data_IF_663963641123
#
_entry.id   IF_663963641123
#
_cell.length_a   1.000
_cell.length_b   1.000
_cell.length_c   1.000
_cell.angle_alpha   90.00
_cell.angle_beta   90.00
_cell.angle_gamma   90.00
#
_symmetry.space_group_name_H-M   'P 1'
#
loop_
_entity.id
_entity.type
_entity.pdbx_description
1 polymer ?
#
# COMPACT_ATOMS: atom_id res chain seq x y z
N UNK A 1 9.34 12.17 -4.86
CA UNK A 1 9.08 11.22 -5.48
C UNK A 1 9.16 11.20 -7.02
N UNK A 2 9.57 9.84 -7.40
CA UNK A 2 9.43 9.45 -9.11
C UNK A 2 8.87 11.20 -9.71
N UNK A 3 9.50 11.35 -10.77
CA UNK A 3 8.57 12.37 -11.80
C UNK A 3 7.75 12.00 -12.97
N UNK A 4 7.55 10.75 -12.35
CA UNK A 4 6.58 10.00 -13.35
C UNK A 4 5.63 9.18 -12.92
N UNK A 5 5.04 9.22 -11.87
CA UNK A 5 4.27 9.11 -10.63
C UNK A 5 3.03 10.03 -11.11
N UNK A 6 1.66 9.90 -11.13
CA UNK A 6 0.91 10.63 -11.74
C UNK A 6 -0.05 10.85 -10.50
N UNK A 7 0.24 11.22 -9.53
CA UNK A 7 -0.92 12.24 -8.47
C UNK A 7 -2.17 12.88 -8.40
N UNK A 8 -3.32 12.12 -8.52
CA UNK A 8 -4.72 13.02 -8.28
C UNK A 8 -5.05 13.11 -6.84
N UNK A 9 -5.32 13.88 -6.33
CA UNK A 9 -6.12 14.35 -5.08
C UNK A 9 -7.75 14.45 -5.14
N UNK A 10 -8.36 13.97 -4.59
CA UNK A 10 -10.08 14.37 -4.72
C UNK A 10 -10.85 13.20 -5.14
N UNK A 11 -12.30 13.34 -5.36
CA UNK A 11 -13.48 12.61 -5.27
C UNK A 11 -12.64 11.52 -6.58
N UNK A 12 -13.80 10.32 -5.72
CA UNK A 12 -13.33 9.30 -7.23
C UNK A 12 -14.46 9.40 -7.77
N UNK A 13 -14.45 10.02 -9.23
CA UNK A 13 -15.62 10.50 -9.68
C UNK A 13 -14.86 9.60 -11.44
N UNK A 14 -15.67 9.89 -12.52
CA UNK A 14 -15.81 9.51 -13.68
C UNK A 14 -14.65 10.59 -14.38
N UNK A 15 -14.84 11.85 -13.95
CA UNK A 15 -13.98 12.82 -14.83
C UNK A 15 -12.38 12.66 -14.11
N UNK A 16 -12.00 12.29 -12.81
CA UNK A 16 -10.85 12.99 -12.61
C UNK A 16 -10.59 10.73 -13.21
N UNK A 17 -10.97 9.96 -13.05
CA UNK A 17 -10.51 8.59 -13.44
C UNK A 17 -10.13 8.83 -14.76
N UNK A 18 -11.01 9.00 -15.52
CA UNK A 18 -10.66 9.73 -17.22
C UNK A 18 -9.32 10.36 -17.47
N UNK A 19 -9.47 11.57 -16.67
CA UNK A 19 -8.06 12.34 -16.80
C UNK A 19 -6.96 11.23 -16.72
N UNK A 20 -6.86 10.72 -15.31
CA UNK A 20 -5.28 9.80 -15.03
C UNK A 20 -5.16 8.81 -16.29
N UNK A 21 -6.45 8.22 -16.62
CA UNK A 21 -6.39 7.33 -17.16
C UNK A 21 -5.78 7.84 -19.11
N UNK A 22 -6.19 8.77 -19.24
CA UNK A 22 -5.77 9.59 -20.28
C UNK A 22 -3.97 9.81 -20.55
N UNK A 23 -3.66 10.57 -19.55
CA UNK A 23 -2.18 11.18 -18.91
C UNK A 23 -1.58 9.65 -18.87
N UNK A 24 -2.23 8.54 -18.73
CA UNK A 24 -1.32 7.09 -18.48
C UNK A 24 -1.50 6.23 -19.77
N UNK A 25 -2.00 7.01 -20.96
CA UNK A 25 -2.30 6.40 -22.51
C UNK A 25 -3.39 4.93 -22.04
N UNK A 26 -4.16 5.38 -21.06
CA UNK A 26 -5.02 3.66 -20.85
C UNK A 26 -6.49 3.55 -21.18
N UNK A 27 -6.76 3.01 -22.25
CA UNK A 27 -8.53 3.20 -23.04
C UNK A 27 -9.16 1.75 -22.39
N UNK A 28 -8.69 1.03 -22.14
CA UNK A 28 -9.04 -0.29 -21.96
C UNK A 28 -8.90 -1.25 -20.26
N UNK A 29 -9.09 -0.36 -19.59
CA UNK A 29 -8.64 -0.71 -17.96
C UNK A 29 -9.39 -2.29 -17.77
N UNK A 30 -8.35 -3.12 -16.80
CA UNK A 30 -9.34 -3.81 -16.14
C UNK A 30 -9.38 -3.29 -14.71
N UNK A 31 -9.93 -3.67 -14.02
CA UNK A 31 -10.60 -3.28 -12.85
C UNK A 31 -10.02 -4.43 -11.98
N UNK A 32 -9.35 -4.04 -10.84
CA UNK A 32 -9.23 -5.31 -10.14
C UNK A 32 -9.41 -4.57 -8.70
N UNK A 33 -10.71 -5.07 -8.39
CA UNK A 33 -11.34 -5.00 -6.92
C UNK A 33 -12.40 -5.92 -6.53
N UNK A 34 -12.59 -5.88 -5.05
CA UNK A 34 -13.23 -6.71 -4.21
C UNK A 34 -15.06 -6.38 -5.00
N UNK A 35 -15.80 -6.82 -4.31
CA UNK A 35 -17.34 -6.24 -4.21
C UNK A 35 -17.54 -5.40 -3.41
N UNK A 36 -17.69 -5.39 -2.65
CA UNK A 36 -17.65 -3.73 -2.07
C UNK A 36 -16.91 -2.47 -2.87
N UNK A 37 -15.68 -2.70 -3.48
CA UNK A 37 -15.13 -1.56 -3.82
C UNK A 37 -15.39 -1.32 -5.13
N UNK A 38 -16.16 -2.62 -6.32
CA UNK A 38 -16.26 -2.37 -6.98
C UNK A 38 -17.84 -1.67 -7.49
N UNK A 39 -18.15 -1.93 -6.42
CA UNK A 39 -19.97 -1.54 -6.74
C UNK A 39 -19.62 0.38 -6.47
N UNK A 40 -18.71 0.75 -5.45
CA UNK A 40 -18.33 1.77 -5.30
C UNK A 40 -18.10 2.60 -6.28
N UNK A 41 -16.74 2.08 -6.55
CA UNK A 41 -16.13 2.26 -8.22
C UNK A 41 -16.91 2.84 -9.59
N UNK A 42 -18.13 1.79 -9.66
CA UNK A 42 -18.78 2.26 -10.45
C UNK A 42 -20.25 2.71 -10.65
N UNK A 43 -20.54 3.12 -8.85
CA UNK A 43 -21.88 3.57 -8.76
C UNK A 43 -21.26 4.99 -8.61
N UNK A 44 -19.94 5.81 -8.70
CA UNK A 44 -19.38 7.03 -8.10
C UNK A 44 -18.68 7.76 -9.90
N UNK A 45 -17.87 6.55 -10.35
CA UNK A 45 -18.00 6.88 -12.22
C UNK A 45 -18.17 6.59 -13.20
N UNK A 46 -19.74 5.76 -13.30
CA UNK A 46 -20.14 5.75 -13.96
C UNK A 46 -19.79 4.62 -15.33
N UNK A 47 -18.31 4.32 -15.15
CA UNK A 47 -17.89 3.26 -15.98
C UNK A 47 -18.31 2.34 -15.99
N UNK A 48 -18.16 1.72 -16.81
CA UNK A 48 -18.15 -0.20 -16.91
C UNK A 48 -17.10 -0.87 -17.69
N UNK A 49 -16.52 -1.49 -17.06
CA UNK A 49 -15.47 -1.89 -17.42
C UNK A 49 -15.44 -3.76 -17.05
N UNK A 50 -14.14 -4.09 -17.58
CA UNK A 50 -14.04 -6.01 -17.33
C UNK A 50 -13.24 -5.77 -15.67
N UNK A 51 -13.89 -6.33 -15.19
CA UNK A 51 -13.52 -6.61 -13.99
C UNK A 51 -12.58 -8.23 -13.58
N UNK A 52 -11.80 -8.08 -12.92
CA UNK A 52 -11.54 -9.14 -11.77
C UNK A 52 -11.61 -8.75 -10.31
N UNK A 53 -12.48 -9.82 -9.63
CA UNK A 53 -12.78 -9.78 -8.59
C UNK A 53 -12.84 -10.86 -7.51
N UNK A 54 -12.26 -11.92 -8.36
CA UNK A 54 -11.82 -13.91 -8.23
C UNK A 54 -10.58 -13.86 -7.47
N UNK A 55 -10.20 -13.20 -6.49
CA UNK A 55 -8.83 -13.20 -5.54
C UNK A 55 -9.04 -13.08 -3.70
N UNK A 56 -8.05 -13.82 -3.24
CA UNK A 56 -8.92 -13.45 -1.85
C UNK A 56 -8.02 -12.61 -1.16
N UNK A 57 -8.16 -12.64 0.27
CA UNK A 57 -7.33 -11.69 1.19
C UNK A 57 -6.12 -12.43 1.39
N UNK A 58 -4.92 -11.53 1.03
CA UNK A 58 -3.64 -12.32 1.01
C UNK A 58 -3.48 -13.14 -0.50
N UNK A 59 -3.79 -12.58 -1.74
CA UNK A 59 -4.15 -13.19 -2.92
C UNK A 59 -3.01 -14.14 -3.29
N UNK A 60 -3.45 -15.24 -3.95
CA UNK A 60 -2.53 -16.28 -4.48
C UNK A 60 -2.14 -16.34 -5.73
N UNK A 61 -0.64 -16.42 -5.93
CA UNK A 61 -0.09 -16.44 -7.34
C UNK A 61 -1.23 -17.09 -8.47
N UNK A 62 -2.00 -17.93 -8.05
CA UNK A 62 -2.96 -18.07 -9.25
C UNK A 62 -3.97 -17.47 -9.40
N UNK A 63 -4.76 -16.80 -8.44
CA UNK A 63 -5.22 -15.50 -8.65
C UNK A 63 -5.31 -14.64 -9.39
N UNK A 64 -3.84 -14.50 -9.56
CA UNK A 64 -3.28 -13.26 -10.45
C UNK A 64 -2.90 -14.28 -11.98
N UNK A 65 -3.13 -15.43 -11.81
CA UNK A 65 -2.40 -15.86 -12.90
C UNK A 65 -4.04 -15.66 -13.64
N UNK A 66 -5.23 -16.53 -13.23
CA UNK A 66 -6.70 -16.14 -13.67
C UNK A 66 -6.96 -14.75 -13.82
N UNK A 67 -6.12 -13.33 -13.17
CA UNK A 67 -6.16 -12.21 -13.45
C UNK A 67 -5.47 -11.92 -14.73
N UNK A 68 -4.68 -12.12 -14.98
CA UNK A 68 -3.85 -11.88 -16.15
C UNK A 68 -3.96 -12.57 -17.38
N UNK A 69 -4.80 -14.03 -17.69
CA UNK A 69 -5.98 -14.30 -18.40
C UNK A 69 -6.89 -14.03 -18.73
N UNK A 70 -7.99 -12.75 -17.78
CA UNK A 70 -8.69 -11.93 -17.73
C UNK A 70 -8.35 -10.78 -18.36
N UNK A 71 -7.36 -10.52 -18.47
CA UNK A 71 -6.88 -8.76 -18.92
C UNK A 71 -6.93 -9.34 -20.43
N UNK A 72 -6.03 -10.62 -20.64
CA UNK A 72 -5.68 -10.91 -22.75
C UNK A 72 -6.71 -11.13 -22.87
N UNK A 73 -7.71 -12.27 -22.23
CA UNK A 73 -9.09 -12.41 -22.67
C UNK A 73 -10.22 -10.71 -23.28
N UNK A 74 -9.49 -9.96 -22.47
CA UNK A 74 -10.97 -8.74 -22.85
C UNK A 74 -9.77 -7.50 -23.12
N UNK A 75 -8.97 -7.84 -24.10
CA UNK A 75 -7.57 -7.25 -25.28
C UNK A 75 -7.72 -5.83 -23.93
N UNK A 76 -7.23 -6.28 -22.86
CA UNK A 76 -7.02 -4.45 -21.62
C UNK A 76 -5.54 -4.28 -22.02
N UNK A 77 -5.39 -3.16 -22.08
CA UNK A 77 -4.31 -2.22 -21.96
C UNK A 77 -3.36 -1.33 -20.77
N UNK A 78 -4.25 -1.08 -19.58
CA UNK A 78 -3.79 -0.98 -18.38
C UNK A 78 -4.92 -1.80 -17.25
N UNK A 79 -4.06 -1.17 -16.45
CA UNK A 79 -4.75 -1.68 -14.88
C UNK A 79 -5.52 -0.80 -13.88
N UNK A 80 -6.82 -1.19 -13.38
CA UNK A 80 -7.10 0.05 -12.16
C UNK A 80 -7.23 -1.05 -11.18
N UNK A 81 -6.59 -0.81 -9.96
CA UNK A 81 -6.84 -1.35 -8.60
C UNK A 81 -7.76 -0.54 -7.53
N UNK A 82 -8.68 -1.16 -7.15
CA UNK A 82 -9.17 -0.08 -6.13
C UNK A 82 -9.47 -1.01 -4.97
N UNK A 83 -8.97 -0.77 -3.80
CA UNK A 83 -8.99 -1.64 -2.14
C UNK A 83 -8.31 -1.16 -1.36
N UNK A 84 -7.43 -2.30 -0.65
CA UNK A 84 -6.79 -2.41 0.25
C UNK A 84 -5.13 -3.28 -0.44
N UNK A 85 -4.54 -3.30 0.28
CA UNK A 85 -3.09 -4.40 -0.25
C UNK A 85 -3.68 -5.40 -0.94
N UNK A 86 -4.44 -6.35 -0.68
CA UNK A 86 -4.92 -7.08 -1.41
C UNK A 86 -4.80 -7.04 -2.90
N UNK A 87 -6.25 -5.83 -3.03
CA UNK A 87 -6.08 -5.83 -4.36
C UNK A 87 -5.48 -4.78 -5.20
N UNK A 88 -4.02 -4.19 -4.88
CA UNK A 88 -2.72 -3.93 -5.13
C UNK A 88 -1.97 -4.80 -5.63
N UNK A 89 -1.96 -5.60 -4.48
CA UNK A 89 -1.03 -6.94 -4.67
C UNK A 89 -1.09 -7.97 -5.83
N UNK A 90 -2.37 -8.12 -5.79
CA UNK A 90 -2.93 -8.81 -7.07
C UNK A 90 -2.92 -8.27 -8.39
N UNK A 91 -3.15 -6.91 -8.82
CA UNK A 91 -2.86 -6.02 -9.69
C UNK A 91 -1.70 -5.89 -10.19
N UNK A 92 -0.53 -5.85 -9.13
CA UNK A 92 0.83 -6.07 -9.64
C UNK A 92 1.03 -7.62 -9.67
N UNK A 93 0.65 -8.21 -9.18
CA UNK A 93 0.95 -9.65 -9.45
C UNK A 93 0.35 -10.12 -10.60
N UNK A 94 -0.83 -9.55 -11.56
CA UNK A 94 -1.45 -9.99 -12.62
C UNK A 94 -0.09 -8.94 -13.65
N UNK A 95 0.49 -7.58 -12.94
CA UNK A 95 1.56 -7.02 -13.90
C UNK A 95 2.22 -8.02 -14.05
N UNK A 96 3.07 -8.41 -13.21
CA UNK A 96 4.12 -9.17 -13.04
C UNK A 96 4.14 -10.42 -14.25
N UNK A 97 3.11 -11.02 -14.25
CA UNK A 97 2.53 -11.76 -14.97
C UNK A 97 2.34 -11.58 -16.75
N UNK A 98 1.42 -10.67 -16.89
CA UNK A 98 1.74 -9.73 -17.97
C UNK A 98 3.06 -9.27 -18.78
N UNK A 99 4.11 -9.18 -18.07
CA UNK A 99 5.77 -8.83 -17.99
C UNK A 99 6.67 -10.48 -18.87
N UNK A 100 6.04 -11.61 -17.51
CA UNK A 100 7.38 -12.71 -18.12
C UNK A 100 6.15 -14.03 -17.08
N UNK A 101 6.91 -15.42 -17.45
CA UNK A 101 5.90 -16.25 -17.01
C UNK A 101 6.57 -16.49 -15.72
N UNK A 102 5.50 -17.38 -15.21
CA UNK A 102 4.86 -17.57 -13.56
C UNK A 102 6.47 -18.33 -12.99
N UNK A 103 7.28 -18.82 -13.76
CA UNK A 103 8.62 -19.46 -13.39
C UNK A 103 9.87 -18.11 -12.93
N UNK A 104 9.63 -16.67 -13.95
CA UNK A 104 10.24 -16.10 -13.51
C UNK A 104 9.71 -15.21 -12.51
N UNK A 105 8.84 -14.97 -12.13
CA UNK A 105 7.66 -14.45 -11.26
C UNK A 105 8.21 -15.08 -9.83
N UNK A 106 8.57 -16.42 -9.48
CA UNK A 106 8.28 -17.02 -8.24
C UNK A 106 10.26 -16.74 -8.22
N UNK A 107 10.78 -16.70 -9.34
CA UNK A 107 11.93 -16.25 -9.34
C UNK A 107 12.40 -14.69 -8.54
N UNK A 108 11.17 -13.84 -8.72
CA UNK A 108 11.66 -12.26 -8.48
C UNK A 108 12.54 -11.68 -9.54
N UNK A 109 12.49 -12.45 -11.08
CA UNK A 109 12.80 -11.83 -12.15
C UNK A 109 12.51 -11.32 -12.96
N UNK A 110 11.68 -9.99 -12.85
CA UNK A 110 11.29 -9.40 -13.89
C UNK A 110 12.20 -9.01 -15.01
N UNK A 111 11.73 -8.73 -16.22
CA UNK A 111 12.49 -8.10 -16.92
C UNK A 111 12.85 -6.81 -16.86
N UNK A 112 13.43 -5.50 -17.05
CA UNK A 112 13.71 -4.76 -17.00
C UNK A 112 12.73 -3.29 -17.16
N UNK A 113 11.88 -3.52 -18.41
CA UNK A 113 11.36 -2.84 -19.37
C UNK A 113 10.10 -3.99 -19.55
N UNK A 114 8.92 -3.17 -18.93
CA UNK A 114 7.61 -3.45 -18.64
C UNK A 114 6.74 -2.93 -19.13
N UNK A 115 5.85 -2.70 -19.47
CA UNK A 115 4.66 -1.46 -19.68
C UNK A 115 3.26 -1.63 -19.60
N UNK A 116 2.61 -2.35 -18.35
CA UNK A 116 1.77 -2.68 -18.00
C UNK A 116 1.43 -1.19 -17.01
N UNK A 117 0.43 -0.23 -17.72
CA UNK A 117 0.42 0.90 -16.79
C UNK A 117 -1.33 0.41 -15.72
N UNK A 118 -0.80 1.05 -14.44
CA UNK A 118 -1.37 0.94 -13.67
C UNK A 118 -1.52 2.05 -12.33
N UNK A 119 -3.15 2.30 -12.58
CA UNK A 119 -3.74 3.65 -11.75
C UNK A 119 -4.32 2.31 -10.88
N UNK A 120 -3.30 3.09 -8.97
CA UNK A 120 -4.22 2.29 -7.85
C UNK A 120 -4.92 3.68 -7.07
N UNK A 121 -6.07 3.13 -6.54
CA UNK A 121 -7.06 3.41 -5.67
C UNK A 121 -7.18 2.99 -4.57
N UNK A 122 -6.17 3.63 -3.55
CA UNK A 122 -6.10 2.81 -2.18
C UNK A 122 -7.70 3.45 -1.87
N UNK A 123 -8.47 1.90 -0.88
CA UNK A 123 -9.33 2.40 -0.22
C UNK A 123 -9.36 1.62 1.52
N UNK A 124 -7.74 2.10 1.84
CA UNK A 124 -7.29 2.04 3.15
C UNK A 124 -6.41 2.42 3.80
N UNK A 125 -6.39 3.30 4.79
CA UNK A 125 -5.26 4.22 5.04
C UNK A 125 -4.08 3.43 5.97
N UNK A 126 -3.37 2.92 5.08
CA UNK A 126 -2.20 1.46 5.76
C UNK A 126 -1.02 1.57 4.94
N UNK A 127 -1.31 0.37 4.53
CA UNK A 127 -0.41 -0.49 3.50
C UNK A 127 0.57 0.21 2.78
N UNK A 128 0.26 1.74 2.15
CA UNK A 128 0.85 2.45 1.50
C UNK A 128 1.34 1.90 -0.19
N UNK A 129 0.45 0.52 0.00
CA UNK A 129 0.71 -0.72 -1.00
C UNK A 129 0.75 0.40 -3.01
N UNK A 130 0.08 1.59 -2.63
CA UNK A 130 -0.21 2.09 -3.84
C UNK A 130 1.00 3.11 -4.57
N UNK A 131 2.00 3.19 -3.51
CA UNK A 131 3.61 3.83 -3.94
C UNK A 131 4.54 2.73 -3.19
N UNK A 132 4.18 1.58 -3.39
CA UNK A 132 5.36 0.27 -2.81
C UNK A 132 5.71 -0.29 -4.27
N UNK A 133 6.94 -0.90 -4.63
CA UNK A 133 6.91 -1.87 -6.01
C UNK A 133 7.08 -3.12 -5.41
N UNK A 134 6.25 -3.62 -4.40
CA UNK A 134 6.00 -5.31 -3.79
C UNK A 134 4.82 -5.61 -4.09
N UNK A 135 4.54 -6.67 -4.27
CA UNK A 135 3.64 -7.32 -4.38
C UNK A 135 3.84 -8.63 -3.43
N UNK A 136 2.94 -8.64 -2.57
CA UNK A 136 3.06 -10.31 -1.53
C UNK A 136 2.12 -10.87 -1.85
N UNK A 137 2.29 -11.97 -2.68
CA UNK A 137 1.41 -12.81 -2.72
C UNK A 137 1.60 -14.32 -2.05
N UNK A 138 1.01 -15.15 -2.27
CA UNK A 138 0.86 -15.94 -1.46
C UNK A 138 0.88 -17.61 -2.78
N UNK A 139 1.31 -19.00 -2.46
CA UNK A 139 1.49 -20.26 -3.08
C UNK A 139 1.63 -20.83 -2.09
N UNK A 140 0.67 -21.88 -2.12
CA UNK A 140 0.72 -23.47 -1.24
C UNK A 140 1.06 -22.66 0.20
N UNK A 141 0.30 -21.70 0.97
CA UNK A 141 0.35 -21.18 1.79
C UNK A 141 2.04 -20.47 2.51
N UNK A 142 2.26 -20.46 1.20
CA UNK A 142 3.67 -19.59 1.33
C UNK A 142 3.70 -18.40 1.11
N UNK A 143 4.38 -17.27 1.47
CA UNK A 143 4.99 -16.23 1.39
C UNK A 143 5.53 -15.84 0.32
N UNK A 144 5.30 -15.50 -0.89
CA UNK A 144 6.09 -14.95 -1.89
C UNK A 144 6.04 -13.63 -2.17
N UNK A 145 7.16 -12.80 -2.20
CA UNK A 145 7.62 -11.49 -1.84
C UNK A 145 8.15 -11.31 -3.59
N UNK A 146 7.10 -10.77 -4.34
CA UNK A 146 7.63 -10.37 -6.00
C UNK A 146 8.28 -9.00 -5.42
N UNK A 147 9.33 -7.99 -5.99
CA UNK A 147 9.97 -7.13 -5.62
C UNK A 147 10.97 -6.94 -6.52
N UNK A 148 10.20 -5.41 -7.61
CA UNK A 148 10.43 -4.72 -8.65
C UNK A 148 10.24 -3.64 -8.93
N UNK A 149 11.06 -2.45 -9.61
CA UNK A 149 10.36 -1.75 -9.87
C UNK A 149 9.20 -1.33 -10.66
N UNK A 150 9.09 -2.09 -11.77
CA UNK A 150 8.08 -2.03 -12.93
C UNK A 150 6.97 -2.60 -12.14
N UNK A 151 6.89 -2.75 -10.93
CA UNK A 151 5.64 -2.95 -10.49
C UNK A 151 4.72 -1.78 -9.47
N UNK A 152 5.58 -0.85 -9.08
CA UNK A 152 5.14 0.59 -8.73
C UNK A 152 4.15 1.03 -9.83
N UNK A 153 2.98 1.54 -9.28
CA UNK A 153 2.10 1.84 -9.96
C UNK A 153 1.83 3.32 -10.96
N UNK A 154 1.65 3.66 -11.93
CA UNK A 154 2.10 4.55 -12.47
C UNK A 154 1.17 6.02 -12.46
N UNK A 155 0.10 6.11 -11.60
CA UNK A 155 -0.94 6.87 -11.36
C UNK A 155 -1.40 5.71 -9.85
N UNK A 156 -1.94 7.41 -8.79
CA UNK A 156 -2.52 7.16 -7.84
C UNK A 156 -3.83 8.45 -7.36
N UNK A 157 -4.84 7.84 -7.10
CA UNK A 157 -6.03 8.71 -7.22
C UNK A 157 -6.34 8.65 -5.59
N UNK A 158 -6.45 9.71 -4.76
CA UNK A 158 -6.54 9.46 -3.35
C UNK A 158 -7.75 10.34 -3.09
N UNK A 159 -8.29 9.29 -2.45
CA UNK A 159 -10.39 9.63 -2.49
C UNK A 159 -10.44 9.02 -0.36
N UNK A 160 -10.10 9.62 0.30
CA UNK A 160 -10.60 9.59 1.76
C UNK A 160 -12.06 9.14 2.27
N UNK A 161 -12.70 9.37 1.07
CA UNK A 161 -14.31 9.07 1.77
C UNK A 161 -14.47 7.16 1.38
N UNK A 162 -13.49 6.48 0.58
CA UNK A 162 -13.38 5.39 0.44
C UNK A 162 -13.11 4.77 1.56
N UNK A 163 -12.65 5.42 2.95
CA UNK A 163 -12.45 4.88 4.31
C UNK A 163 -13.92 4.92 4.97
N UNK A 164 -14.81 5.56 4.85
CA UNK A 164 -16.19 5.49 5.19
C UNK A 164 -16.48 4.12 6.03
N UNK A 165 -16.51 2.95 5.00
CA UNK A 165 -17.40 1.82 5.19
C UNK A 165 -16.27 0.98 5.90
N UNK A 166 -14.72 1.32 6.35
CA UNK A 166 -14.09 0.38 7.13
C UNK A 166 -14.47 0.20 8.51
N UNK A 167 -14.93 -0.94 8.64
CA UNK A 167 -15.02 -1.68 10.45
C UNK A 167 -13.80 -0.88 11.45
N UNK A 168 -13.96 -0.12 12.73
CA UNK A 168 -13.35 0.35 13.60
C UNK A 168 -12.23 -0.39 13.79
N UNK A 169 -12.19 -1.85 14.58
CA UNK A 169 -10.67 -2.54 14.34
C UNK A 169 -9.58 -2.22 13.50
N UNK A 170 -10.11 -2.16 11.90
CA UNK A 170 -9.56 -2.58 10.64
C UNK A 170 -8.90 -0.96 10.19
N UNK A 171 -9.44 0.23 10.60
CA UNK A 171 -9.21 1.81 10.52
C UNK A 171 -8.06 1.72 11.64
N UNK A 172 -8.01 1.18 12.74
CA UNK A 172 -6.91 1.80 13.97
C UNK A 172 -6.01 0.55 13.09
N UNK A 173 -6.08 -0.54 13.48
CA UNK A 173 -5.23 -1.55 12.48
C UNK A 173 -4.10 -0.98 11.61
N UNK A 174 -4.89 -0.16 10.33
CA UNK A 174 -4.53 0.18 8.93
C UNK A 174 -3.53 1.68 9.61
N UNK A 175 -4.00 2.34 10.36
CA UNK A 175 -3.22 3.65 10.79
C UNK A 175 -2.20 3.45 11.34
N UNK A 176 -2.54 2.46 12.33
CA UNK A 176 -0.90 1.59 12.92
C UNK A 176 0.12 1.15 12.12
N UNK A 177 -0.34 0.55 10.93
CA UNK A 177 0.54 -0.30 9.94
C UNK A 177 1.31 0.71 9.57
N UNK A 178 0.68 2.27 9.14
CA UNK A 178 1.23 3.61 8.20
C UNK A 178 2.21 4.04 9.14
N UNK A 179 1.72 4.18 10.33
CA UNK A 179 2.60 4.73 12.02
C UNK A 179 3.83 3.99 12.02
N UNK A 180 3.89 2.36 11.96
CA UNK A 180 5.07 1.64 12.32
C UNK A 180 6.04 1.58 10.91
N UNK A 181 5.04 1.43 9.87
CA UNK A 181 6.22 2.05 8.78
C UNK A 181 7.33 2.81 8.30
N UNK A 182 6.19 4.80 8.83
CA UNK A 182 7.14 5.78 9.18
C UNK A 182 8.26 5.74 10.51
N UNK A 183 7.60 4.65 11.58
CA UNK A 183 9.02 4.62 12.40
C UNK A 183 10.23 3.76 12.21
N UNK A 184 9.64 2.84 11.57
CA UNK A 184 10.82 1.43 11.20
C UNK A 184 11.61 2.40 9.75
N UNK A 185 10.67 2.98 8.92
CA UNK A 185 11.67 3.48 7.89
C UNK A 185 12.21 4.73 8.54
N UNK A 186 12.45 5.46 9.46
CA UNK A 186 13.19 6.18 10.19
C UNK A 186 14.59 5.50 10.73
N UNK A 187 14.55 4.24 11.02
CA UNK A 187 15.28 3.71 11.71
C UNK A 187 16.47 3.11 11.27
N UNK A 188 15.74 2.65 9.53
CA UNK A 188 16.01 1.37 8.89
C UNK A 188 17.76 1.78 8.16
N UNK A 189 18.46 0.94 8.56
CA UNK A 189 19.89 0.96 7.89
C UNK A 189 20.14 1.98 6.45
N UNK A 190 19.23 1.76 5.32
CA UNK A 190 18.91 2.70 4.67
C UNK A 190 18.23 3.76 4.45
N UNK A 191 17.92 4.52 5.44
CA UNK A 191 17.58 5.87 6.23
C UNK A 191 18.21 6.78 4.97
N UNK A 192 17.56 7.19 4.51
CA UNK A 192 18.11 8.51 3.67
C UNK A 192 17.41 9.57 4.11
N UNK A 193 17.77 11.33 3.81
CA UNK A 193 17.01 12.20 3.91
C UNK A 193 15.68 12.03 3.54
N UNK A 194 15.61 11.77 2.07
CA UNK A 194 14.50 11.74 1.45
C UNK A 194 13.64 11.04 2.21
N UNK A 195 13.79 9.84 2.73
CA UNK A 195 12.97 8.68 3.06
C UNK A 195 12.52 9.27 4.51
N UNK A 196 12.96 9.78 5.54
CA UNK A 196 12.71 10.24 6.74
C UNK A 196 11.81 11.66 6.43
N UNK A 197 12.33 12.33 5.53
CA UNK A 197 11.25 13.14 5.22
C UNK A 197 9.58 12.63 5.03
N UNK A 198 9.47 11.79 4.19
CA UNK A 198 8.32 10.71 4.11
C UNK A 198 7.89 10.43 5.49
N UNK A 199 8.68 9.74 5.89
CA UNK A 199 8.70 8.89 7.49
C UNK A 199 7.66 10.04 8.73
N UNK A 200 8.28 11.20 8.22
CA UNK A 200 7.65 12.33 9.95
C UNK A 200 6.12 12.60 9.05
N UNK A 201 6.33 12.99 7.88
CA UNK A 201 5.13 13.05 6.99
C UNK A 201 3.63 12.05 7.70
N UNK A 202 4.13 11.11 7.41
CA UNK A 202 3.71 9.76 7.62
C UNK A 202 3.19 9.87 9.37
N UNK A 203 4.05 9.60 9.63
CA UNK A 203 4.17 9.46 11.34
C UNK A 203 3.16 11.10 12.24
N UNK A 204 3.35 12.09 11.67
CA UNK A 204 2.85 13.13 11.84
C UNK A 204 1.12 13.44 11.59
N UNK A 205 1.35 12.95 9.95
CA UNK A 205 -0.16 12.90 9.79
C UNK A 205 -1.15 11.76 10.34
N UNK A 206 -0.25 10.76 11.02
CA UNK A 206 -1.19 9.77 11.78
C UNK A 206 -1.73 10.36 13.28
N UNK A 207 -0.55 10.59 13.38
CA UNK A 207 -0.67 11.62 14.86
C UNK A 207 -1.63 12.48 15.21
N UNK A 208 -1.44 13.28 14.13
CA UNK A 208 -2.33 14.59 14.31
C UNK A 208 -3.95 14.51 14.03
N UNK A 209 -4.06 13.19 12.92
CA UNK A 209 -5.69 13.08 13.07
C UNK A 209 -5.83 11.72 12.85
N UNK A 210 -5.61 11.15 13.75
CA UNK A 210 -5.93 9.22 14.33
C UNK A 210 -7.59 9.95 14.69
N UNK A 211 -7.48 10.77 16.16
CA UNK A 211 -8.93 10.75 16.85
C UNK A 211 -9.51 11.10 15.97
N UNK A 212 -9.35 12.96 15.18
CA UNK A 212 -10.53 13.11 14.40
C UNK A 212 -10.99 12.01 13.68
N UNK A 213 -10.16 11.34 12.39
CA UNK A 213 -10.42 9.86 11.70
C UNK A 213 -11.16 8.59 12.49
N UNK A 214 -10.73 8.59 13.78
CA UNK A 214 -12.03 7.64 14.17
C UNK A 214 -13.67 8.11 14.53
N UNK A 215 -13.52 9.18 14.30
CA UNK A 215 -15.00 10.01 14.81
C UNK A 215 -15.54 10.40 13.15
N UNK A 216 -14.55 9.98 12.32
CA UNK A 216 -15.64 9.61 10.46
C UNK A 216 -15.05 11.26 10.03
N UNK A 217 -14.65 12.42 10.71
CA UNK A 217 -14.14 13.50 10.09
C UNK A 217 -13.63 12.99 8.87
N UNK A 218 -14.30 13.91 7.68
CA UNK A 218 -13.85 13.80 6.34
C UNK A 218 -12.65 14.04 5.88
N UNK A 219 -11.77 15.24 6.57
CA UNK A 219 -10.56 15.81 6.10
C UNK A 219 -9.56 15.08 6.80
N UNK A 220 -9.77 14.42 7.83
CA UNK A 220 -9.04 13.78 8.62
C UNK A 220 -8.83 12.32 7.86
N UNK A 221 -9.74 11.83 7.57
CA UNK A 221 -9.52 10.65 6.20
C UNK A 221 -8.74 10.69 5.26
N UNK A 222 -9.38 11.98 4.55
CA UNK A 222 -8.08 12.38 3.51
C UNK A 222 -6.85 12.32 4.05
N UNK A 223 -6.59 13.43 4.82
CA UNK A 223 -4.93 13.37 5.70
C UNK A 223 -4.65 11.90 5.94
N UNK A 224 -5.47 11.01 7.09
CA UNK A 224 -5.12 9.43 6.83
C UNK A 224 -4.47 8.88 5.67
N UNK A 225 -5.66 8.79 4.86
CA UNK A 225 -4.83 8.20 3.73
C UNK A 225 -3.68 8.70 2.89
N UNK A 226 -3.47 10.14 3.15
CA UNK A 226 -2.11 10.77 2.49
C UNK A 226 -1.05 10.66 3.59
N UNK A 227 -1.20 10.03 5.07
CA UNK A 227 -0.09 9.41 5.76
C UNK A 227 0.31 8.37 5.47
N UNK A 228 -0.86 7.48 5.10
CA UNK A 228 -0.84 5.94 4.72
C UNK A 228 0.58 6.20 3.14
N UNK A 229 0.24 7.20 2.39
CA UNK A 229 0.74 7.01 1.39
C UNK A 229 2.23 7.71 1.10
N UNK A 230 2.42 8.54 2.22
CA UNK A 230 3.75 8.63 3.03
C UNK A 230 4.25 7.62 3.05
N UNK A 231 3.86 7.11 3.98
CA UNK A 231 4.72 6.26 4.35
C UNK A 231 5.00 4.46 3.28
N UNK A 232 3.82 4.78 2.87
CA UNK A 232 4.76 4.19 1.63
C UNK A 232 5.75 4.51 0.59
N UNK A 233 5.80 5.89 0.44
CA UNK A 233 6.75 6.33 -0.55
C UNK A 233 8.22 6.17 0.78
N UNK A 234 8.31 6.41 1.80
CA UNK A 234 9.18 6.13 2.95
C UNK A 234 9.76 4.38 3.09
N UNK A 235 8.95 3.72 2.66
CA UNK A 235 8.93 2.38 2.72
C UNK A 235 9.84 1.72 1.54
N UNK A 236 9.38 2.53 0.30
CA UNK A 236 9.70 2.40 -1.45
C UNK A 236 11.81 2.10 -1.19
N UNK A 237 12.22 2.89 -0.64
CA UNK A 237 13.69 3.24 -0.18
C UNK A 237 14.35 2.14 1.00
N UNK A 238 13.42 2.48 2.05
CA UNK A 238 14.09 1.70 3.04
C UNK A 238 13.28 0.29 3.59
N UNK A 239 12.41 -0.34 2.38
CA UNK A 239 11.54 -1.51 3.13
C UNK A 239 11.52 -1.15 4.60
N UNK A 240 10.74 -1.97 5.41
CA UNK A 240 10.17 -2.17 6.62
C UNK A 240 11.56 -3.04 7.06
N UNK A 241 11.14 -3.19 8.97
CA UNK A 241 12.48 -4.10 9.56
C UNK A 241 11.79 -5.24 9.99
N UNK A 242 12.02 -4.98 11.38
CA UNK A 242 12.08 -6.11 12.36
C UNK A 242 10.62 -6.28 12.91
N UNK A 243 9.49 -5.36 13.11
CA UNK A 243 8.36 -4.96 13.63
C UNK A 243 7.37 -5.67 12.79
N UNK A 244 7.65 -5.74 11.09
CA UNK A 244 6.61 -6.12 10.10
C UNK A 244 7.39 -7.55 10.04
N UNK A 245 8.20 -7.85 9.98
CA UNK A 245 9.29 -9.42 9.96
C UNK A 245 8.28 -10.36 11.04
N UNK A 246 7.88 -9.87 12.07
CA UNK A 246 7.30 -10.88 12.64
C UNK A 246 5.90 -10.40 13.05
N UNK A 247 5.44 -9.43 12.27
CA UNK A 247 3.51 -9.63 12.71
C UNK A 247 3.14 -10.25 11.64
N UNK A 248 4.32 -10.95 10.59
CA UNK A 248 3.27 -12.45 9.91
C UNK A 248 3.08 -13.75 10.73
N UNK A 249 3.87 -13.81 11.62
CA UNK A 249 3.71 -14.86 12.52
C UNK A 249 2.36 -15.03 13.48
N UNK A 250 2.50 -13.75 14.28
CA UNK A 250 2.09 -13.03 15.00
C UNK A 250 0.06 -12.96 13.99
N UNK A 251 -0.08 -12.68 12.56
CA UNK A 251 -1.51 -12.65 12.15
C UNK A 251 -1.44 -13.70 11.66
N UNK A 252 -0.72 -14.88 11.45
CA UNK A 252 -0.73 -16.47 11.15
C UNK A 252 -1.36 -17.04 12.46
N UNK A 253 -0.97 -16.46 13.71
CA UNK A 253 -0.83 -17.89 14.35
C UNK A 253 -1.86 -17.12 15.80
N UNK A 254 -2.36 -15.73 15.61
CA UNK A 254 -3.01 -15.08 16.72
C UNK A 254 -4.06 -14.47 16.11
N UNK A 255 -4.51 -14.19 14.67
CA UNK A 255 -5.24 -13.60 13.98
C UNK A 255 -5.25 -12.01 14.54
N UNK A 256 -4.46 -11.74 14.50
CA UNK A 256 -4.13 -10.15 14.73
C UNK A 256 -4.10 -9.38 13.58
N UNK A 257 -4.45 -8.49 12.85
CA UNK A 257 -4.71 -7.78 12.12
C UNK A 257 -3.06 -6.96 11.77
N UNK A 258 -2.49 -7.08 10.73
CA UNK A 258 -1.34 -6.44 10.48
C UNK A 258 -0.60 -5.20 11.23
N UNK A 259 -1.48 -4.40 10.72
CA UNK A 259 -0.88 -3.03 11.41
C UNK A 259 -0.67 -3.14 13.40
N UNK A 260 -2.16 -4.18 13.59
CA UNK A 260 -2.04 -4.41 15.15
C UNK A 260 -0.84 -5.46 15.82
N UNK A 261 -0.49 -6.18 14.64
CA UNK A 261 0.55 -6.97 15.00
C UNK A 261 1.71 -6.25 15.15
N UNK A 262 2.40 -5.65 13.88
CA UNK A 262 3.18 -4.83 13.85
C UNK A 262 3.82 -3.86 15.13
N UNK A 263 2.17 -3.18 15.87
CA UNK A 263 2.48 -2.91 17.10
C UNK A 263 2.40 -3.12 18.25
N UNK A 264 2.34 -4.36 18.35
CA UNK A 264 2.91 -5.56 19.72
C UNK A 264 4.65 -5.11 19.15
N UNK A 265 4.65 -5.68 18.79
CA UNK A 265 6.57 -5.86 18.26
C UNK A 265 7.28 -4.22 18.96
N UNK A 266 6.74 -3.47 18.04
CA UNK A 266 7.74 -2.32 18.10
C UNK A 266 7.90 -1.37 19.20
N UNK A 267 7.77 -1.87 20.43
CA UNK A 267 8.16 -1.25 21.69
C UNK A 267 8.95 -1.89 22.29
N UNK A 268 8.81 -3.16 22.18
CA UNK A 268 10.45 -4.03 22.17
C UNK A 268 11.45 -3.92 21.15
N UNK A 269 10.99 -3.37 19.93
CA UNK A 269 12.37 -3.20 18.90
C UNK A 269 12.75 -1.58 19.71
N UNK A 270 11.92 -1.10 19.70
CA UNK A 270 12.76 0.27 20.71
C UNK A 270 13.22 0.05 21.90
N UNK A 271 12.74 -0.47 23.14
CA UNK A 271 13.34 -1.03 23.99
C UNK A 271 15.23 -1.72 23.83
N UNK A 272 15.22 -2.69 22.94
CA UNK A 272 16.33 -3.09 22.02
C UNK A 272 17.39 -2.12 21.86
N UNK A 273 16.68 -1.36 20.60
CA UNK A 273 17.50 -0.09 20.35
C UNK A 273 18.28 0.67 20.92
N UNK A 274 17.40 1.42 21.82
CA UNK A 274 17.70 2.31 23.08
C UNK A 274 18.84 1.62 23.84
N UNK A 275 18.76 0.15 24.15
CA UNK A 275 20.44 -0.03 24.96
C UNK A 275 21.32 -0.07 24.50
N UNK A 276 21.49 0.36 23.11
CA UNK A 276 22.57 0.69 22.31
C UNK A 276 22.85 2.38 22.07
N UNK A 277 24.35 2.72 22.36
CA UNK A 277 24.24 3.99 22.08
C UNK A 277 24.71 4.73 20.98
N UNK A 278 24.97 3.93 20.13
CA UNK A 278 24.63 4.16 18.69
C UNK A 278 23.45 4.80 18.36
N UNK A 279 22.33 4.05 18.45
CA UNK A 279 20.84 4.81 18.12
C UNK A 279 20.61 5.27 19.27
N UNK A 280 20.94 6.19 20.60
CA UNK A 280 20.34 7.16 21.02
C UNK A 280 20.25 8.26 20.12
N UNK A 281 21.25 8.94 19.99
CA UNK A 281 20.98 10.35 18.86
C UNK A 281 19.48 10.13 18.22
N UNK A 282 19.74 8.99 17.05
CA UNK A 282 17.91 8.93 16.17
C UNK A 282 16.62 8.66 16.94
N UNK A 283 16.92 7.82 17.91
CA UNK A 283 15.66 7.41 19.13
C UNK A 283 15.25 8.89 18.94
N UNK A 284 16.74 9.43 19.66
CA UNK A 284 16.10 11.49 20.77
C UNK A 284 15.51 12.07 19.69
N UNK A 285 15.31 11.90 18.42
CA UNK A 285 14.42 12.47 17.17
C UNK A 285 13.37 12.15 16.99
N UNK A 286 13.20 10.96 17.21
CA UNK A 286 11.93 9.84 16.28
C UNK A 286 11.16 9.83 18.18
N UNK A 287 11.55 10.12 19.38
CA UNK A 287 11.07 10.17 19.85
C UNK A 287 9.93 12.01 20.21
N UNK A 288 10.94 12.94 20.05
CA UNK A 288 10.02 14.10 19.74
C UNK A 288 9.00 14.11 18.62
N UNK A 289 9.18 13.47 17.21
CA UNK A 289 8.45 13.56 16.33
C UNK A 289 6.82 12.64 17.16
N UNK A 290 7.49 11.55 17.86
CA UNK A 290 5.95 11.28 18.48
C UNK A 290 5.63 11.85 19.86
N UNK A 291 5.72 13.09 20.22
CA UNK A 291 5.31 13.92 21.16
C UNK A 291 6.18 13.42 22.38
N UNK A 292 6.93 12.26 22.64
CA UNK A 292 7.78 12.36 23.61
C UNK A 292 8.51 13.67 24.01
N UNK A 293 8.67 13.59 25.27
CA UNK A 293 9.82 14.51 26.06
C UNK A 293 11.01 13.67 26.03
N UNK A 294 12.16 14.51 26.32
CA UNK A 294 13.52 13.91 25.98
C UNK A 294 13.26 12.46 26.96
N UNK A 295 13.88 11.35 26.29
CA UNK A 295 13.93 10.18 27.05
C UNK A 295 14.80 10.27 28.17
#
# INVERSE_FOLDING_TARGET
MPSWLKEGRGSLCGANVSLLLREMGITKPLLVAGERTKNVFFARTGMRLPVFDAFHPNPDLQDCVAGAALYQEKDCDGLISVGGGSAMDTAKGIKALLMTDIAHVRANQLPPEGKVPHLAIPGTAGTGAETTAVAVLYEDGQKLSVDHPALLPDGVLLDGSLLDTLPEYHRKSRAMDALAQGIESWWAKKATLGSRIHAERAIRGVLDNLTAYMQGDRKAQDEMLHAAYESGVAILTTRTTAAHAMSYQITKKLGAAHGHACMLTLPHLWAHLAAQAEYQPMLTELSRLLGGEKP
#
